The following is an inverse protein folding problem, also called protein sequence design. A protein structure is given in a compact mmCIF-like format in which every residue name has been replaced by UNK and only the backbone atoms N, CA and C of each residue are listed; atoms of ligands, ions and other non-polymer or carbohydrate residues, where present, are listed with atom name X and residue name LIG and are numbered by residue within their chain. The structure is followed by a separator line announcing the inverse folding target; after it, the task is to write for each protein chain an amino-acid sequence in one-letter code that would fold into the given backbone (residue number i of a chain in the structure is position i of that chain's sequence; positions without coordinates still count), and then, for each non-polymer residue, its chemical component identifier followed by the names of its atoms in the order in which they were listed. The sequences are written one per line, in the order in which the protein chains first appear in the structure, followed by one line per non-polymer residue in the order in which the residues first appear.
data_IF_790890125858
#
_entry.id   IF_790890125858
#
_cell.length_a   1.000
_cell.length_b   1.000
_cell.length_c   1.000
_cell.angle_alpha   90.00
_cell.angle_beta   90.00
_cell.angle_gamma   90.00
#
_symmetry.space_group_name_H-M   'P 1'
#
loop_
_entity.id
_entity.type
_entity.pdbx_description
1 polymer ?
#
# COMPACT_ATOMS: atom_id res chain seq x y z
N UNK A 1 35.82 32.37 -2.65
CA UNK A 1 35.91 31.60 -3.41
C UNK A 1 36.77 30.13 -2.72
N UNK A 2 37.16 31.09 -1.13
CA UNK A 2 38.57 30.15 -0.61
C UNK A 2 37.56 29.17 0.50
N UNK A 3 36.45 29.52 0.80
CA UNK A 3 35.98 29.12 2.11
C UNK A 3 35.43 27.31 1.88
N UNK A 4 35.25 27.28 1.01
CA UNK A 4 34.29 25.75 0.51
C UNK A 4 35.38 24.42 0.10
N UNK A 5 36.36 24.56 -0.21
CA UNK A 5 38.34 24.04 -0.51
C UNK A 5 38.44 23.72 0.90
N UNK A 6 38.10 24.39 2.18
CA UNK A 6 38.69 24.25 2.90
C UNK A 6 37.54 23.05 4.29
N UNK A 7 36.16 23.42 3.88
CA UNK A 7 35.69 22.23 4.68
C UNK A 7 35.97 20.59 4.08
N UNK A 8 36.53 20.12 2.85
CA UNK A 8 36.81 18.94 2.20
C UNK A 8 37.92 18.37 2.77
N UNK A 9 38.61 19.26 3.69
CA UNK A 9 39.62 18.91 4.67
C UNK A 9 39.50 18.40 6.19
N UNK A 10 37.56 18.42 6.81
CA UNK A 10 37.95 17.71 8.03
C UNK A 10 37.63 16.29 7.83
N UNK A 11 38.71 15.41 8.55
CA UNK A 11 38.58 14.39 8.57
C UNK A 11 37.89 13.23 9.29
N UNK A 12 36.57 13.75 10.10
CA UNK A 12 35.85 13.22 10.43
C UNK A 12 34.36 13.63 9.56
N UNK A 13 34.25 14.71 8.74
CA UNK A 13 33.77 15.08 7.42
C UNK A 13 33.49 13.79 6.55
N UNK A 14 34.97 13.06 6.22
CA UNK A 14 35.21 12.29 5.14
C UNK A 14 35.19 10.73 5.68
N UNK A 15 35.00 10.61 7.19
CA UNK A 15 34.47 9.22 7.61
C UNK A 15 33.43 9.23 7.63
N UNK A 16 32.45 10.27 7.50
CA UNK A 16 30.78 10.12 7.75
C UNK A 16 30.03 9.79 6.27
N UNK A 17 31.15 10.55 5.27
CA UNK A 17 30.50 10.90 3.67
C UNK A 17 31.32 9.02 3.49
N UNK A 18 32.19 8.46 3.62
CA UNK A 18 32.59 7.02 3.38
C UNK A 18 31.76 6.08 4.23
N UNK A 19 31.48 6.45 5.47
CA UNK A 19 30.45 5.40 6.23
C UNK A 19 28.90 5.12 5.16
N UNK A 20 28.29 6.56 4.80
CA UNK A 20 27.25 6.84 4.40
C UNK A 20 27.28 6.07 3.23
N UNK A 21 28.62 6.11 1.78
CA UNK A 21 28.38 5.22 0.84
C UNK A 21 28.73 4.17 0.71
N UNK A 22 29.52 3.51 2.22
CA UNK A 22 29.30 2.21 2.49
C UNK A 22 28.23 1.76 2.73
N UNK A 23 27.07 2.28 3.73
CA UNK A 23 25.76 1.49 3.56
C UNK A 23 24.67 1.91 2.72
N UNK A 24 24.93 2.59 1.56
CA UNK A 24 24.21 2.95 0.43
C UNK A 24 24.60 1.47 -0.77
N UNK A 25 25.89 1.15 -0.28
CA UNK A 25 26.77 -0.11 -1.14
C UNK A 25 26.38 -1.40 -0.74
N UNK A 26 26.00 -1.54 0.64
CA UNK A 26 24.85 -2.74 0.96
C UNK A 26 23.55 -2.79 0.78
N UNK A 27 22.82 -1.08 1.02
CA UNK A 27 21.67 -1.29 0.82
C UNK A 27 20.99 -1.42 -0.69
N UNK A 28 22.23 -0.95 -1.83
CA UNK A 28 22.05 -1.81 -3.52
C UNK A 28 21.89 -3.44 -3.52
N UNK A 29 22.88 -4.00 -2.27
CA UNK A 29 23.18 -5.53 -2.60
C UNK A 29 22.03 -6.20 -3.15
N UNK A 30 21.65 -6.89 -4.45
CA UNK A 30 21.08 -8.12 -5.11
C UNK A 30 20.42 -8.77 -3.99
N UNK A 31 21.78 -9.22 -2.95
CA UNK A 31 21.70 -11.00 -2.45
C UNK A 31 20.82 -10.71 -1.24
N UNK A 32 20.87 -8.73 -0.61
CA UNK A 32 20.35 -8.54 0.69
C UNK A 32 19.19 -8.82 0.57
N UNK A 33 17.82 -8.98 2.00
CA UNK A 33 16.58 -8.09 1.98
C UNK A 33 16.66 -7.38 2.70
N UNK A 34 16.71 -5.60 2.40
CA UNK A 34 17.33 -4.79 2.94
C UNK A 34 15.99 -3.55 2.91
N UNK A 35 15.91 -2.78 4.11
CA UNK A 35 14.88 -2.18 4.86
C UNK A 35 15.94 -0.69 5.10
N UNK A 36 15.39 0.63 4.23
CA UNK A 36 16.24 1.50 3.99
C UNK A 36 15.35 2.76 4.88
N UNK A 37 15.82 3.33 5.98
CA UNK A 37 15.01 4.58 6.83
C UNK A 37 16.03 5.61 6.21
N UNK A 38 15.56 6.41 5.42
CA UNK A 38 16.46 7.61 5.03
C UNK A 38 15.21 8.76 4.92
N UNK A 39 15.59 9.96 5.36
CA UNK A 39 15.12 11.32 5.56
C UNK A 39 15.00 11.72 3.98
N UNK A 40 14.31 12.74 4.18
CA UNK A 40 14.05 13.95 2.73
C UNK A 40 15.53 13.77 1.81
N UNK A 41 16.08 13.66 0.93
CA UNK A 41 16.97 14.56 0.28
C UNK A 41 18.18 13.22 0.14
N UNK A 42 18.20 12.37 1.12
CA UNK A 42 19.21 11.23 1.53
C UNK A 42 19.54 10.50 0.15
N UNK A 43 19.64 10.47 -1.16
CA UNK A 43 19.45 10.02 -1.95
C UNK A 43 19.18 8.56 -2.54
N UNK A 44 17.73 8.24 -1.69
CA UNK A 44 17.28 6.82 -2.22
C UNK A 44 16.65 6.97 -3.08
N UNK A 45 16.32 7.67 -4.21
CA UNK A 45 16.24 7.63 -5.15
C UNK A 45 17.17 7.10 -6.51
N UNK A 46 18.21 7.50 -5.84
CA UNK A 46 19.56 6.79 -6.54
C UNK A 46 19.98 5.63 -6.18
N UNK A 47 19.72 5.54 -4.76
CA UNK A 47 20.21 3.75 -3.90
C UNK A 47 19.28 2.73 -5.18
N UNK A 48 18.13 3.15 -4.91
CA UNK A 48 17.25 2.22 -5.91
C UNK A 48 16.82 1.73 -7.18
N UNK A 49 18.03 2.99 -7.73
CA UNK A 49 18.45 2.95 -9.42
C UNK A 49 19.39 1.95 -9.51
N UNK A 50 20.42 2.28 -8.37
CA UNK A 50 21.44 1.53 -7.87
C UNK A 50 21.70 0.01 -8.32
N UNK A 51 20.18 -0.14 -7.29
CA UNK A 51 19.77 -1.93 -6.63
C UNK A 51 19.03 -2.38 -7.89
N UNK A 52 18.42 -1.47 -8.42
CA UNK A 52 17.77 -2.36 -10.22
C UNK A 52 18.81 -2.64 -11.10
N UNK A 53 19.78 -1.36 -11.07
CA UNK A 53 21.23 -2.01 -12.31
C UNK A 53 21.61 -2.51 -11.43
N UNK A 54 22.29 -3.15 -10.62
CA UNK A 54 23.07 -4.12 -9.66
C UNK A 54 22.03 -5.44 -9.74
N UNK A 55 20.78 -5.27 -9.66
CA UNK A 55 19.65 -6.46 -9.76
C UNK A 55 20.15 -7.27 -11.37
N UNK A 56 19.71 -6.43 -12.46
CA UNK A 56 20.41 -6.41 -14.17
C UNK A 56 21.54 -6.74 -14.51
N UNK A 57 22.49 -6.47 -13.81
CA UNK A 57 23.95 -6.60 -14.58
C UNK A 57 24.66 -7.73 -13.57
N UNK A 58 25.56 -8.34 -14.60
CA UNK A 58 26.27 -9.45 -14.04
C UNK A 58 27.32 -8.82 -12.41
N UNK A 59 27.21 -9.94 -11.61
CA UNK A 59 27.54 -9.83 -10.11
C UNK A 59 28.34 -10.84 -9.79
N UNK A 60 29.26 -10.59 -8.77
CA UNK A 60 30.68 -11.46 -8.24
C UNK A 60 30.15 -12.44 -7.32
N UNK A 61 30.11 -13.85 -6.99
CA UNK A 61 29.26 -14.88 -6.51
C UNK A 61 30.34 -14.77 -5.50
N UNK A 62 30.04 -14.01 -3.67
CA UNK A 62 30.24 -14.31 -2.85
C UNK A 62 30.96 -15.34 -2.16
N UNK A 63 30.61 -16.88 -2.60
CA UNK A 63 31.24 -17.68 -2.46
C UNK A 63 32.25 -18.53 -3.30
N UNK A 64 32.18 -18.05 -4.58
CA UNK A 64 33.38 -18.49 -5.27
C UNK A 64 34.08 -17.57 -6.17
N UNK A 65 34.06 -16.45 -6.30
CA UNK A 65 34.54 -15.25 -7.33
C UNK A 65 34.27 -15.53 -9.07
N UNK A 66 33.03 -16.69 -8.67
CA UNK A 66 32.02 -16.49 -10.16
C UNK A 66 31.74 -15.46 -10.66
N UNK A 67 31.20 -15.03 -12.26
CA UNK A 67 30.28 -14.06 -12.59
C UNK A 67 28.81 -14.97 -12.26
N UNK A 68 27.88 -14.28 -11.57
CA UNK A 68 26.91 -14.51 -11.73
C UNK A 68 26.52 -13.85 -12.60
N UNK A 69 25.47 -14.18 -13.76
CA UNK A 69 24.24 -13.27 -14.56
C UNK A 69 23.22 -12.36 -13.84
N UNK A 70 22.89 -11.18 -14.31
CA UNK A 70 21.81 -10.51 -13.85
C UNK A 70 20.79 -11.25 -14.58
N UNK A 71 19.63 -10.48 -13.48
CA UNK A 71 18.46 -10.93 -13.77
C UNK A 71 17.67 -10.24 -14.96
N UNK A 72 16.79 -10.82 -15.46
CA UNK A 72 16.19 -10.19 -16.88
C UNK A 72 14.93 -9.17 -16.59
N UNK A 73 15.07 -7.87 -17.26
CA UNK A 73 14.16 -6.90 -16.53
C UNK A 73 12.91 -7.14 -16.25
N UNK A 74 12.29 -7.86 -16.98
CA UNK A 74 10.75 -8.47 -17.25
C UNK A 74 10.72 -9.21 -15.98
N UNK A 75 12.00 -9.68 -14.86
CA UNK A 75 11.56 -10.39 -13.89
C UNK A 75 11.84 -9.98 -12.43
N UNK A 76 12.00 -8.18 -13.08
CA UNK A 76 11.90 -7.70 -11.54
C UNK A 76 10.50 -6.58 -11.46
N UNK A 77 9.76 -6.50 -10.48
CA UNK A 77 8.84 -5.16 -9.84
C UNK A 77 9.86 -4.27 -9.34
N UNK A 78 9.10 -3.56 -9.44
CA UNK A 78 9.54 -2.38 -8.77
C UNK A 78 7.72 -1.24 -8.57
N UNK A 79 7.66 -1.75 -7.00
CA UNK A 79 6.40 -1.03 -6.24
C UNK A 79 6.62 0.53 -6.00
N UNK A 80 6.16 1.14 -6.33
CA UNK A 80 6.16 3.03 -5.12
C UNK A 80 4.19 2.89 -4.89
N UNK A 81 4.34 4.00 -4.10
CA UNK A 81 2.85 4.68 -3.84
C UNK A 81 2.14 5.46 -4.86
N UNK A 82 2.87 6.41 -5.56
CA UNK A 82 2.31 7.01 -6.45
C UNK A 82 2.87 7.37 -7.82
N UNK A 83 1.91 7.34 -9.12
CA UNK A 83 2.02 6.92 -10.23
C UNK A 83 3.67 8.53 -10.51
N UNK A 84 3.24 9.60 -9.98
CA UNK A 84 4.53 10.14 -10.09
C UNK A 84 5.82 9.96 -9.72
N UNK A 85 6.11 9.18 -8.42
CA UNK A 85 7.32 8.13 -8.36
C UNK A 85 7.67 7.51 -9.16
N UNK A 86 6.44 5.97 -9.52
CA UNK A 86 7.00 5.78 -10.04
C UNK A 86 7.24 6.20 -12.37
N UNK A 87 6.71 7.13 -12.02
CA UNK A 87 7.34 7.87 -13.84
C UNK A 87 9.07 8.30 -13.65
N UNK A 88 8.82 8.96 -12.45
CA UNK A 88 10.33 9.72 -12.12
C UNK A 88 11.35 8.34 -11.84
N UNK A 89 11.06 7.25 -11.14
CA UNK A 89 11.94 6.02 -11.35
C UNK A 89 12.06 5.38 -12.79
N UNK A 90 11.32 5.44 -13.91
CA UNK A 90 11.21 4.69 -15.25
C UNK A 90 12.27 5.93 -16.06
N UNK A 91 11.97 6.67 -15.82
CA UNK A 91 12.87 8.27 -16.61
C UNK A 91 14.31 8.01 -16.41
N UNK A 92 14.51 8.19 -14.79
CA UNK A 92 15.85 8.28 -14.32
C UNK A 92 16.75 7.08 -14.94
N UNK A 93 16.03 5.59 -14.80
CA UNK A 93 16.44 4.15 -15.28
C UNK A 93 16.82 4.37 -16.67
N UNK A 94 16.15 4.95 -17.55
CA UNK A 94 16.08 4.64 -18.86
C UNK A 94 17.26 6.03 -19.53
N UNK A 95 17.24 7.14 -18.83
CA UNK A 95 18.14 8.09 -18.79
C UNK A 95 19.59 7.30 -18.26
N UNK A 96 19.72 6.55 -17.32
CA UNK A 96 20.88 6.05 -17.19
C UNK A 96 21.63 4.95 -18.39
N UNK A 97 20.23 3.82 -18.94
CA UNK A 97 20.45 3.59 -19.90
C UNK A 97 20.90 3.92 -20.86
N UNK A 98 20.12 4.91 -20.85
CA UNK A 98 20.46 5.44 -22.36
C UNK A 98 22.07 6.34 -22.61
N UNK A 99 22.38 7.32 -21.49
CA UNK A 99 23.61 7.48 -21.31
C UNK A 99 24.95 6.20 -21.56
N UNK A 100 24.63 5.38 -21.41
CA UNK A 100 25.77 3.94 -21.67
C UNK A 100 25.30 3.51 -22.63
N UNK A 101 25.03 3.86 -23.70
CA UNK A 101 25.00 3.00 -25.21
C UNK A 101 26.15 3.95 -25.87
N UNK A 102 25.92 5.31 -25.34
CA UNK A 102 27.02 5.99 -25.81
C UNK A 102 28.42 6.61 -25.30
N UNK A 103 28.53 6.00 -24.14
CA UNK A 103 29.94 6.46 -23.43
C UNK A 103 30.68 5.54 -23.98
N UNK A 104 32.55 6.26 -23.27
CA UNK A 104 33.41 5.59 -24.01
C UNK A 104 33.55 4.47 -23.03
N UNK A 105 34.24 3.46 -23.19
CA UNK A 105 34.33 2.19 -22.46
C UNK A 105 35.13 2.45 -20.87
N UNK A 106 35.90 3.24 -21.04
CA UNK A 106 36.63 3.78 -19.77
C UNK A 106 35.71 4.52 -19.10
N UNK A 107 35.19 5.62 -19.69
CA UNK A 107 33.69 6.19 -18.97
C UNK A 107 32.36 5.28 -18.43
N UNK A 108 32.51 4.05 -19.42
CA UNK A 108 31.36 2.60 -18.73
C UNK A 108 31.70 2.28 -17.90
N UNK A 109 33.25 1.89 -17.45
CA UNK A 109 33.73 1.48 -16.38
C UNK A 109 34.04 1.91 -15.20
N UNK A 110 34.00 3.08 -14.96
CA UNK A 110 33.92 3.97 -13.98
C UNK A 110 32.17 3.94 -13.85
N UNK A 111 31.22 4.05 -14.05
CA UNK A 111 30.05 3.73 -13.85
C UNK A 111 29.68 2.48 -13.73
N UNK A 112 30.21 1.28 -14.19
CA UNK A 112 29.74 0.06 -13.50
C UNK A 112 30.71 -0.17 -11.99
N UNK A 113 31.95 0.41 -11.85
CA UNK A 113 32.79 0.24 -10.28
C UNK A 113 31.96 1.10 -9.36
N UNK A 114 31.72 1.96 -9.92
CA UNK A 114 30.50 2.96 -9.07
C UNK A 114 29.42 2.11 -8.56
N UNK A 115 28.70 1.09 -9.16
CA UNK A 115 27.95 0.14 -8.85
C UNK A 115 28.26 -1.06 -8.10
N UNK A 116 29.77 -1.24 -8.13
CA UNK A 116 30.21 -2.31 -8.04
C UNK A 116 29.90 -3.83 -8.81
N UNK A 117 30.08 -3.55 -9.86
CA UNK A 117 29.64 -4.52 -11.06
C UNK A 117 31.09 -4.82 -11.57
N UNK A 118 31.21 -6.07 -11.83
CA UNK A 118 32.34 -6.54 -12.86
C UNK A 118 32.56 -5.83 -13.86
N UNK A 119 33.92 -5.14 -14.29
CA UNK A 119 34.00 -4.71 -15.74
C UNK A 119 34.99 -5.35 -17.06
N UNK A 120 33.96 -6.51 -17.01
CA UNK A 120 34.66 -7.41 -18.35
C UNK A 120 33.71 -7.23 -19.42
N UNK A 121 34.60 -7.27 -20.47
CA UNK A 121 34.02 -6.53 -21.84
C UNK A 121 32.74 -7.46 -22.17
N UNK A 122 32.21 -8.55 -21.41
CA UNK A 122 30.54 -9.24 -21.37
C UNK A 122 29.69 -8.26 -20.89
N UNK A 123 30.45 -7.83 -19.60
CA UNK A 123 29.11 -6.72 -18.70
C UNK A 123 29.12 -5.67 -19.33
N UNK A 124 29.82 -5.45 -19.92
CA UNK A 124 30.01 -3.73 -20.78
C UNK A 124 28.76 -3.98 -22.01
N UNK A 125 29.14 -5.05 -22.67
CA UNK A 125 27.81 -5.56 -24.11
C UNK A 125 26.67 -5.52 -23.12
N UNK A 126 26.45 -6.14 -22.09
CA UNK A 126 25.05 -6.37 -21.09
C UNK A 126 24.98 -4.98 -20.83
N UNK A 127 25.54 -4.43 -20.35
CA UNK A 127 25.03 -2.76 -20.08
C UNK A 127 24.38 -1.78 -21.16
N UNK A 128 25.21 -2.42 -22.33
CA UNK A 128 24.77 -1.26 -23.71
C UNK A 128 23.69 -2.27 -24.04
N UNK A 129 23.79 -3.25 -23.64
CA UNK A 129 22.22 -4.01 -24.34
C UNK A 129 20.74 -4.04 -23.72
N UNK A 130 21.04 -3.39 -22.41
CA UNK A 130 19.58 -3.39 -21.45
C UNK A 130 18.92 -2.14 -22.07
N UNK A 131 19.52 -1.45 -22.61
CA UNK A 131 18.81 -0.27 -22.80
C UNK A 131 17.79 -0.83 -23.84
N UNK A 132 17.72 -1.23 -24.74
CA UNK A 132 17.37 -1.88 -26.14
C UNK A 132 16.23 -3.24 -25.61
N UNK A 133 16.73 -3.46 -24.46
CA UNK A 133 16.09 -4.89 -23.71
C UNK A 133 14.54 -4.15 -23.13
N UNK A 134 15.09 -2.98 -22.10
CA UNK A 134 14.34 -2.07 -21.26
C UNK A 134 13.01 -1.30 -22.37
N UNK A 135 13.33 -0.76 -23.39
CA UNK A 135 12.35 -0.55 -24.62
C UNK A 135 11.88 -1.37 -24.98
N UNK A 136 12.25 -2.94 -25.28
CA UNK A 136 11.51 -3.62 -26.26
C UNK A 136 10.66 -4.71 -25.56
N UNK A 137 10.73 -4.29 -24.20
CA UNK A 137 9.51 -5.45 -23.24
C UNK A 137 8.41 -4.63 -23.57
N UNK A 138 7.39 -6.03 -24.17
CA UNK A 138 6.02 -5.92 -24.05
C UNK A 138 5.59 -5.01 -22.43
N UNK A 139 4.50 -4.02 -22.37
CA UNK A 139 4.57 -3.62 -21.50
C UNK A 139 5.15 -2.55 -20.82
N UNK A 140 6.36 -2.83 -20.98
CA UNK A 140 7.85 -2.27 -20.28
C UNK A 140 7.81 -3.14 -18.72
N UNK A 141 9.44 -2.27 -18.17
CA UNK A 141 9.63 -2.81 -16.98
C UNK A 141 8.59 -2.78 -16.67
N UNK A 142 8.51 -3.11 -15.14
CA UNK A 142 7.67 -3.28 -14.10
C UNK A 142 7.68 -2.20 -13.22
N UNK A 143 7.83 -1.04 -13.28
CA UNK A 143 7.69 -0.16 -12.41
C UNK A 143 6.43 1.04 -12.39
N UNK A 144 5.78 0.85 -11.14
CA UNK A 144 4.19 0.77 -11.26
C UNK A 144 4.24 1.02 -9.69
N UNK A 145 2.80 1.20 -9.43
CA UNK A 145 1.95 1.53 -8.01
C UNK A 145 1.44 -0.16 -7.63
N UNK A 146 1.44 0.07 -6.73
CA UNK A 146 0.79 -0.92 -5.18
C UNK A 146 -0.16 -1.26 -6.31
N UNK A 147 -1.32 -0.29 -6.23
CA UNK A 147 -2.66 -0.71 -6.97
C UNK A 147 -2.80 -1.08 -8.55
N UNK A 148 -1.76 -0.53 -9.31
CA UNK A 148 -1.54 -1.27 -10.64
C UNK A 148 -1.32 -2.59 -10.83
N UNK A 149 -0.22 -2.55 -10.10
CA UNK A 149 0.19 -4.02 -9.94
C UNK A 149 -0.99 -5.15 -9.39
N UNK A 150 -1.54 -5.09 -7.83
CA UNK A 150 -3.06 -5.58 -7.63
C UNK A 150 -3.90 -5.16 -9.20
N UNK A 151 -4.26 -4.21 -9.32
CA UNK A 151 -5.25 -4.38 -10.36
C UNK A 151 -4.66 -5.40 -11.58
N UNK A 152 -3.20 -5.25 -12.28
CA UNK A 152 -2.96 -6.37 -12.89
C UNK A 152 -3.01 -7.64 -12.76
N UNK A 153 -3.11 -8.00 -11.72
CA UNK A 153 -2.88 -9.59 -11.25
C UNK A 153 -4.24 -9.73 -11.50
N UNK A 154 -5.11 -9.44 -10.87
CA UNK A 154 -7.16 -9.39 -10.85
C UNK A 154 -6.98 -9.63 -12.01
N UNK A 155 -6.85 -8.72 -13.16
CA UNK A 155 -7.09 -9.50 -14.34
C UNK A 155 -6.73 -10.61 -15.08
N UNK A 156 -5.21 -11.13 -14.37
CA UNK A 156 -4.78 -12.25 -15.08
C UNK A 156 -4.91 -13.54 -14.08
N UNK A 157 -5.77 -13.51 -13.10
CA UNK A 157 -6.20 -14.56 -12.37
C UNK A 157 -7.98 -14.24 -12.47
N UNK A 158 -8.78 -13.80 -13.17
CA UNK A 158 -10.31 -13.44 -13.12
C UNK A 158 -11.40 -14.46 -12.20
N UNK A 159 -10.72 -15.69 -12.75
CA UNK A 159 -11.84 -16.48 -11.98
C UNK A 159 -11.66 -16.78 -10.61
N UNK A 160 -10.21 -17.11 -10.14
CA UNK A 160 -10.02 -17.21 -8.65
C UNK A 160 -10.21 -16.07 -8.15
N UNK A 161 -10.29 -14.80 -8.41
CA UNK A 161 -10.89 -13.60 -7.80
C UNK A 161 -12.35 -13.69 -8.23
N UNK A 162 -12.89 -14.24 -8.31
CA UNK A 162 -14.47 -14.35 -8.90
C UNK A 162 -15.28 -12.87 -9.27
N UNK A 163 -14.22 -12.02 -10.43
CA UNK A 163 -14.14 -10.72 -11.00
C UNK A 163 -14.80 -11.19 -12.34
N UNK A 164 -15.06 -10.06 -13.29
CA UNK A 164 -14.93 -9.77 -14.55
C UNK A 164 -13.27 -9.65 -15.22
N UNK A 165 -12.91 -10.11 -16.02
CA UNK A 165 -11.95 -9.56 -16.44
C UNK A 165 -11.94 -8.63 -16.96
N UNK A 166 -12.80 -7.71 -17.84
CA UNK A 166 -12.99 -6.61 -18.31
C UNK A 166 -13.21 -5.60 -16.90
N UNK A 167 -13.51 -5.67 -15.48
CA UNK A 167 -13.42 -4.73 -14.72
C UNK A 167 -12.83 -3.42 -14.99
N UNK A 168 -13.59 -2.34 -14.50
CA UNK A 168 -13.23 -0.99 -14.36
C UNK A 168 -13.33 -0.50 -13.22
N UNK A 169 -12.16 0.22 -12.61
CA UNK A 169 -12.19 0.60 -11.38
C UNK A 169 -13.46 1.74 -11.39
N UNK A 170 -14.06 2.17 -10.28
CA UNK A 170 -14.63 2.78 -9.72
C UNK A 170 -14.15 4.02 -9.26
N UNK A 171 -14.55 5.29 -10.53
CA UNK A 171 -13.88 6.56 -9.29
C UNK A 171 -14.77 7.00 -8.06
N UNK A 172 -14.32 7.65 -7.30
CA UNK A 172 -14.94 7.90 -5.68
C UNK A 172 -16.02 8.69 -5.95
N UNK A 173 -16.22 9.13 -6.95
CA UNK A 173 -17.92 10.04 -6.70
C UNK A 173 -19.04 8.50 -7.60
N UNK A 174 -18.44 7.80 -8.49
CA UNK A 174 -19.71 6.76 -8.92
C UNK A 174 -19.42 5.37 -7.93
N UNK A 175 -18.59 5.48 -7.03
CA UNK A 175 -18.79 4.42 -6.24
C UNK A 175 -19.37 5.05 -4.75
N UNK A 176 -19.53 6.12 -4.76
CA UNK A 176 -20.82 6.99 -3.21
C UNK A 176 -22.12 7.13 -4.09
N UNK A 177 -22.22 7.25 -5.16
CA UNK A 177 -23.89 6.99 -6.19
C UNK A 177 -23.64 5.86 -5.84
N UNK A 178 -23.02 4.85 -6.22
CA UNK A 178 -23.69 3.29 -6.45
C UNK A 178 -24.16 2.95 -5.06
N UNK A 179 -22.96 3.49 -4.09
CA UNK A 179 -23.64 2.84 -2.51
C UNK A 179 -24.93 3.65 -1.69
N UNK A 180 -25.11 4.82 -2.33
CA UNK A 180 -26.64 5.44 -2.21
C UNK A 180 -27.49 4.90 -2.43
N UNK A 181 -27.09 4.14 -4.17
CA UNK A 181 -28.71 3.67 -4.48
C UNK A 181 -28.72 2.20 -4.41
N UNK A 182 -27.63 1.27 -3.32
CA UNK A 182 -27.95 -0.07 -2.78
C UNK A 182 -28.43 0.44 -1.49
N UNK A 183 -27.99 1.31 -0.71
CA UNK A 183 -28.55 2.14 0.57
C UNK A 183 -30.39 1.97 0.53
N UNK A 184 -30.64 2.96 -0.76
CA UNK A 184 -31.61 3.20 -1.44
C UNK A 184 -32.68 1.82 -0.92
N UNK A 185 -32.20 0.71 -1.72
CA UNK A 185 -32.54 -0.05 -2.48
C UNK A 185 -33.36 -1.10 -1.18
N UNK A 186 -31.92 -1.23 -0.22
CA UNK A 186 -32.13 -1.84 0.86
C UNK A 186 -33.20 -1.31 1.85
N UNK A 187 -33.28 -0.07 2.09
CA UNK A 187 -34.56 0.78 2.81
C UNK A 187 -35.86 0.24 2.27
N UNK A 188 -35.66 0.90 0.65
CA UNK A 188 -36.85 0.80 0.06
C UNK A 188 -37.71 -0.97 0.35
N UNK A 189 -37.06 -1.51 0.77
CA UNK A 189 -37.45 -3.27 1.18
C UNK A 189 -37.36 -3.37 2.67
N UNK A 190 -37.32 -2.87 3.22
CA UNK A 190 -37.17 -3.15 4.24
C UNK A 190 -38.28 -2.76 5.65
N UNK A 191 -39.15 -3.30 6.00
CA UNK A 191 -39.88 -3.14 6.63
C UNK A 191 -40.67 -1.45 7.07
N UNK A 192 -41.37 -1.38 7.00
CA UNK A 192 -41.96 0.39 7.18
C UNK A 192 -41.68 0.44 8.96
N UNK A 193 -41.95 -0.43 9.50
CA UNK A 193 -41.98 -0.77 11.06
C UNK A 193 -40.47 0.28 11.90
N UNK A 194 -39.41 -0.88 11.34
CA UNK A 194 -38.06 -0.38 11.06
C UNK A 194 -37.36 0.94 10.74
N UNK A 195 -37.74 1.37 9.58
CA UNK A 195 -37.43 2.83 9.44
C UNK A 195 -38.05 3.56 9.68
N UNK A 196 -39.41 3.82 10.05
CA UNK A 196 -40.14 5.18 10.36
C UNK A 196 -39.86 5.39 11.75
N UNK A 197 -39.21 5.06 12.37
CA UNK A 197 -38.31 5.75 13.22
C UNK A 197 -37.16 6.93 12.87
N UNK A 198 -36.33 6.39 12.16
CA UNK A 198 -35.38 6.95 11.29
C UNK A 198 -35.37 8.26 10.26
N UNK A 199 -36.96 7.83 9.81
CA UNK A 199 -37.30 9.23 8.97
C UNK A 199 -37.61 10.27 9.22
N UNK A 200 -37.79 10.52 10.52
CA UNK A 200 -37.74 12.03 10.84
C UNK A 200 -36.89 12.21 11.62
N UNK A 201 -35.61 11.47 12.04
CA UNK A 201 -34.58 12.06 12.81
C UNK A 201 -33.10 12.17 11.94
N UNK A 202 -32.99 11.49 10.86
CA UNK A 202 -31.94 11.28 9.79
C UNK A 202 -31.98 11.62 8.35
N UNK A 203 -31.30 12.76 7.43
CA UNK A 203 -32.03 12.13 6.03
C UNK A 203 -31.10 11.23 5.54
N UNK A 204 -31.71 11.01 4.26
CA UNK A 204 -31.19 10.01 3.52
C UNK A 204 -29.74 9.99 3.21
N UNK A 205 -29.26 11.63 3.05
CA UNK A 205 -28.42 11.69 2.64
C UNK A 205 -26.77 11.48 3.77
N UNK A 206 -27.16 11.87 4.88
CA UNK A 206 -27.02 11.66 6.13
C UNK A 206 -26.83 10.11 7.05
N UNK A 207 -27.47 9.53 6.35
CA UNK A 207 -27.76 8.05 6.92
C UNK A 207 -26.39 7.28 6.10
N UNK A 208 -26.43 7.86 4.76
CA UNK A 208 -25.43 7.00 3.97
C UNK A 208 -24.08 7.55 4.35
N UNK A 209 -23.85 8.43 4.92
CA UNK A 209 -22.76 8.92 5.26
C UNK A 209 -22.55 8.44 6.29
N UNK A 210 -23.09 8.26 7.33
CA UNK A 210 -23.24 7.46 8.43
C UNK A 210 -22.89 5.66 8.12
N UNK A 211 -23.23 5.35 7.30
CA UNK A 211 -23.19 3.59 6.97
C UNK A 211 -21.69 3.93 6.26
N UNK A 212 -21.56 4.84 5.28
CA UNK A 212 -19.77 4.76 4.43
C UNK A 212 -18.97 4.90 5.73
N UNK A 213 -18.88 5.61 6.89
CA UNK A 213 -18.18 6.20 8.25
C UNK A 213 -17.68 4.67 8.68
N UNK A 214 -19.30 3.87 9.43
CA UNK A 214 -19.52 2.70 9.87
C UNK A 214 -18.61 1.66 8.85
N UNK A 215 -18.87 1.50 8.04
CA UNK A 215 -17.65 0.50 6.98
C UNK A 215 -16.36 0.64 6.87
N UNK A 216 -15.53 1.83 7.16
CA UNK A 216 -14.02 2.15 7.76
C UNK A 216 -13.69 2.24 9.04
N UNK A 217 -14.99 1.94 10.29
CA UNK A 217 -14.29 2.05 11.81
C UNK A 217 -14.11 0.68 11.71
N UNK A 218 -12.63 0.31 12.27
CA UNK A 218 -12.23 -0.85 12.29
C UNK A 218 -13.42 -1.73 13.41
N UNK A 219 -13.32 -0.88 14.46
CA UNK A 219 -14.94 -1.40 15.80
C UNK A 219 -15.70 -2.06 15.09
N UNK A 220 -16.45 -1.04 14.04
CA UNK A 220 -17.84 -0.96 13.67
C UNK A 220 -17.70 -2.57 12.59
N UNK A 221 -16.61 -2.74 12.41
CA UNK A 221 -16.15 -4.01 11.70
C UNK A 221 -16.08 -5.01 12.09
N UNK A 222 -15.64 -5.61 13.01
CA UNK A 222 -15.95 -6.46 14.31
C UNK A 222 -17.35 -6.73 14.44
N UNK A 223 -17.69 -5.94 14.84
CA UNK A 223 -19.14 -5.67 15.55
C UNK A 223 -19.99 -6.24 14.32
N UNK A 224 -19.93 -5.82 13.19
CA UNK A 224 -20.95 -6.22 11.80
C UNK A 224 -20.69 -7.77 11.91
N UNK A 225 -19.50 -8.09 11.79
CA UNK A 225 -18.82 -9.60 11.26
C UNK A 225 -19.71 -10.42 12.38
N UNK A 226 -19.62 -10.18 13.70
CA UNK A 226 -20.37 -11.06 14.96
C UNK A 226 -21.50 -11.09 14.81
N UNK A 227 -22.36 -10.01 14.69
CA UNK A 227 -24.11 -9.88 14.16
C UNK A 227 -24.24 -10.64 12.86
N UNK A 228 -23.46 -10.87 11.91
CA UNK A 228 -23.94 -11.09 10.51
C UNK A 228 -23.61 -12.88 10.97
N UNK A 229 -22.60 -12.86 11.73
CA UNK A 229 -22.46 -14.71 12.14
C UNK A 229 -23.95 -15.20 13.57
N UNK A 230 -24.17 -14.23 14.58
CA UNK A 230 -24.91 -14.59 15.49
C UNK A 230 -26.07 -13.09 15.59
N UNK A 231 -26.95 -13.44 14.77
CA UNK A 231 -28.12 -12.31 14.31
C UNK A 231 -28.82 -12.34 15.99
N UNK A 232 -29.36 -13.43 16.65
CA UNK A 232 -29.89 -13.06 17.86
C UNK A 232 -28.84 -12.23 19.13
N UNK A 233 -28.02 -12.35 19.07
CA UNK A 233 -27.08 -11.56 19.84
C UNK A 233 -27.50 -9.83 19.69
N UNK A 234 -27.74 -9.27 18.84
CA UNK A 234 -27.89 -8.13 18.00
C UNK A 234 -28.67 -7.38 19.62
N UNK A 235 -29.79 -7.92 20.33
CA UNK A 235 -30.83 -6.71 20.78
C UNK A 235 -30.21 -7.05 22.35
N UNK A 236 -29.32 -8.50 22.47
CA UNK A 236 -28.29 -8.33 23.46
C UNK A 236 -27.04 -7.51 23.73
N UNK A 237 -26.49 -6.88 22.82
CA UNK A 237 -25.39 -6.61 22.35
C UNK A 237 -26.10 -5.07 22.47
N UNK A 238 -27.09 -4.64 21.92
CA UNK A 238 -27.67 -2.97 21.85
C UNK A 238 -27.78 -2.78 22.89
N UNK A 239 -28.57 -4.05 23.94
CA UNK A 239 -29.20 -3.68 25.35
C UNK A 239 -27.43 -3.06 25.97
N UNK A 240 -26.92 -4.54 26.32
CA UNK A 240 -25.36 -3.48 26.90
C UNK A 240 -24.88 -2.28 26.96
N UNK A 241 -24.56 -1.94 25.43
CA UNK A 241 -24.29 -1.00 25.04
C UNK A 241 -25.18 0.36 25.31
N UNK A 242 -26.31 0.13 25.51
CA UNK A 242 -27.50 0.87 25.47
C UNK A 242 -27.84 0.99 27.53
N UNK A 243 -26.92 0.38 28.11
CA UNK A 243 -26.88 0.40 29.44
C UNK A 243 -28.58 -0.31 29.90
N UNK A 244 -29.00 -1.06 29.04
CA UNK A 244 -30.45 -1.66 29.28
C UNK A 244 -30.40 -2.77 30.07
N UNK A 245 -31.49 -3.76 30.51
CA UNK A 245 -32.01 -4.47 30.89
C UNK A 245 -31.85 -6.18 30.04
N UNK A 246 -31.33 -6.94 30.41
CA UNK A 246 -31.50 -8.08 29.55
C UNK A 246 -32.68 -7.98 28.87
N UNK A 247 -33.36 -8.39 27.68
CA UNK A 247 -34.21 -8.43 26.70
C UNK A 247 -34.89 -7.07 26.92
N UNK A 248 -34.80 -6.05 27.43
CA UNK A 248 -35.58 -4.91 27.13
C UNK A 248 -35.97 -4.53 25.42
N UNK A 249 -34.99 -5.05 24.79
CA UNK A 249 -35.05 -5.02 22.95
C UNK A 249 -35.79 -6.34 22.46
N UNK A 250 -35.84 -7.13 23.33
CA UNK A 250 -37.16 -8.34 22.83
C UNK A 250 -38.45 -8.19 22.94
N UNK A 251 -38.83 -8.10 21.36
CA UNK A 251 -40.24 -7.65 21.27
C UNK A 251 -40.36 -6.38 21.37
N UNK A 252 -40.06 -5.06 21.70
CA UNK A 252 -39.64 -4.25 21.64
C UNK A 252 -40.36 -2.53 20.66
N UNK A 253 -41.26 -2.17 20.72
CA UNK A 253 -41.53 -0.93 19.71
C UNK A 253 -40.99 -0.23 20.05
N UNK A 254 -40.70 0.58 18.51
CA UNK A 254 -40.08 1.71 18.00
C UNK A 254 -40.00 2.63 18.96
N UNK A 255 -41.12 2.94 19.89
CA UNK A 255 -41.10 3.85 21.11
C UNK A 255 -39.77 3.36 22.26
N UNK A 256 -39.79 2.77 22.60
CA UNK A 256 -39.00 2.20 23.58
C UNK A 256 -37.51 2.17 23.41
N UNK A 257 -37.60 1.67 22.33
CA UNK A 257 -36.25 1.66 21.61
C UNK A 257 -35.36 3.38 21.53
N UNK A 258 -36.37 4.05 21.06
CA UNK A 258 -36.37 5.50 20.84
C UNK A 258 -35.76 6.36 21.83
N UNK A 259 -36.92 5.93 23.01
CA UNK A 259 -36.88 6.35 24.43
C UNK A 259 -35.33 6.22 25.38
N UNK A 260 -35.01 5.05 25.10
CA UNK A 260 -33.66 4.26 25.43
C UNK A 260 -32.33 5.01 24.61
N UNK A 261 -32.80 5.53 23.53
CA UNK A 261 -31.41 6.13 22.60
C UNK A 261 -31.72 8.10 22.91
N UNK A 262 -33.08 8.56 22.79
CA UNK A 262 -32.67 9.97 23.81
C UNK A 262 -32.19 10.43 24.37
N UNK A 263 -32.23 9.76 25.82
CA UNK A 263 -31.59 10.22 26.77
C UNK A 263 -29.83 9.66 27.40
N UNK A 264 -29.41 9.30 26.19
CA UNK A 264 -28.19 8.79 26.28
C UNK A 264 -27.12 9.79 26.57
N UNK A 265 -26.33 10.12 27.41
CA UNK A 265 -25.24 10.94 27.77
C UNK A 265 -24.31 10.75 26.63
N UNK A 266 -24.57 11.30 25.83
CA UNK A 266 -23.35 11.29 24.65
C UNK A 266 -22.26 10.28 23.88
N UNK A 267 -21.97 10.43 23.19
CA UNK A 267 -20.62 9.47 22.59
C UNK A 267 -19.77 8.92 23.20
N UNK A 268 -19.26 9.28 24.64
CA UNK A 268 -18.61 8.75 25.76
C UNK A 268 -18.95 7.44 26.20
N UNK A 269 -20.23 7.25 26.60
CA UNK A 269 -20.38 5.78 26.52
C UNK A 269 -20.52 4.96 25.62
N UNK A 270 -20.79 5.25 24.34
CA UNK A 270 -20.79 4.12 22.99
C UNK A 270 -19.30 3.85 23.50
N UNK A 271 -18.40 5.42 23.23
CA UNK A 271 -16.89 4.83 23.15
C UNK A 271 -16.25 3.70 24.28
N UNK A 272 -17.18 3.92 25.40
CA UNK A 272 -16.72 2.82 26.76
C UNK A 272 -16.77 1.59 26.43
N UNK A 273 -17.74 1.40 25.24
CA UNK A 273 -18.50 -0.38 25.73
C UNK A 273 -18.11 -0.54 24.54
N UNK A 274 -18.21 0.04 23.28
CA UNK A 274 -17.44 -0.78 21.93
C UNK A 274 -16.37 -2.00 22.52
N UNK A 275 -15.45 -1.22 23.14
CA UNK A 275 -14.52 -2.31 23.42
C UNK A 275 -15.01 -3.84 23.80
N UNK A 276 -16.06 -3.82 24.58
CA UNK A 276 -16.90 -4.58 25.60
C UNK A 276 -17.79 -5.50 24.22
N UNK A 277 -18.21 -4.87 22.90
CA UNK A 277 -18.38 -5.51 21.95
C UNK A 277 -17.46 -6.57 20.99
N UNK A 278 -16.06 -6.44 21.40
CA UNK A 278 -15.46 -6.30 20.54
C UNK A 278 -14.24 -7.80 21.08
N UNK A 279 -14.04 -7.82 22.75
CA UNK A 279 -13.59 -8.76 23.20
C UNK A 279 -14.72 -9.72 23.04
N UNK A 280 -13.65 -11.42 22.74
CA UNK A 280 -13.78 -12.35 22.57
C UNK A 280 -14.13 -12.77 23.89
N UNK A 281 -15.12 -13.19 24.49
CA UNK A 281 -15.23 -14.01 26.00
C UNK A 281 -14.77 -14.88 25.77
N UNK A 282 -13.20 -15.15 26.53
CA UNK A 282 -12.50 -15.83 26.73
C UNK A 282 -13.31 -16.70 27.76
N UNK A 283 -14.12 -17.89 26.98
CA UNK A 283 -14.80 -18.80 27.88
C UNK A 283 -13.61 -19.70 28.37
N UNK A 284 -12.34 -19.46 29.52
CA UNK A 284 -12.02 -20.13 30.23
C UNK A 284 -12.51 -20.07 31.63
N UNK A 285 -13.27 -21.45 31.93
CA UNK A 285 -13.61 -22.46 32.83
C UNK A 285 -14.56 -21.71 33.39
#
# INVERSE_FOLDING_TARGET
MSGIKTMIKNPAFSEAIDQANRQQALASDPTASVFVSASAGSGKTKLLIDRLLRLMLPRLNPAGGDVLPGSPPARILCLTFTKAAAAEMAIRLQTRLGRWVTLPDDALNKELQGLSVPCTVETRRRARALFAEVLDLPGGMRIGTIHAFCQSLLRRFPLEAAMNPHFTVMEETDATLALQGCVETVLGNSPTKSIAPLAGQISLGDFVNLVGALRHDSRAEAIRERVLKLPALLPTLLCRVLGLPQGALKGSDAAQIRDACTDFPGEERLRAHIPTLVEKRHRGR
#
